data_IF_581090657478
#
_entry.id   IF_581090657478
#
_cell.length_a   1.000
_cell.length_b   1.000
_cell.length_c   1.000
_cell.angle_alpha   90.00
_cell.angle_beta   90.00
_cell.angle_gamma   90.00
#
_symmetry.space_group_name_H-M   'P 1'
#
loop_
_entity.id
_entity.type
_entity.pdbx_description
1 polymer ?
#
# COMPACT_ATOMS: atom_id res chain seq x y z
N UNK A 1 4.28 20.16 -10.10
CA UNK A 1 2.83 19.89 -9.39
C UNK A 1 3.63 20.54 -7.79
N UNK A 2 3.10 21.48 -7.16
CA UNK A 2 2.86 21.64 -5.88
C UNK A 2 2.02 21.42 -4.58
N UNK A 3 3.01 20.66 -3.43
CA UNK A 3 1.90 20.34 -2.78
C UNK A 3 2.43 20.28 -1.31
N UNK A 4 1.78 20.67 0.02
CA UNK A 4 2.31 21.19 1.61
C UNK A 4 2.86 19.25 1.86
N UNK A 5 2.02 18.55 1.23
CA UNK A 5 2.62 16.94 1.78
C UNK A 5 2.49 16.20 0.54
N UNK A 6 3.78 15.20 0.73
CA UNK A 6 3.71 14.27 -0.65
C UNK A 6 3.80 12.94 0.60
N UNK A 7 3.43 12.35 0.52
CA UNK A 7 2.98 11.00 0.93
C UNK A 7 3.48 10.01 -0.05
N UNK A 8 4.73 8.65 0.43
CA UNK A 8 4.90 7.66 -0.36
C UNK A 8 4.55 6.83 0.35
N UNK A 9 4.03 6.02 -0.27
CA UNK A 9 3.15 4.55 0.25
C UNK A 9 1.75 4.88 0.32
N UNK A 10 1.16 4.28 -0.37
CA UNK A 10 -0.29 4.31 0.19
C UNK A 10 -1.02 2.72 1.01
N UNK A 11 0.17 2.84 2.07
CA UNK A 11 -0.61 1.29 3.01
C UNK A 11 -1.17 1.95 4.55
N UNK A 12 -1.66 1.35 5.33
CA UNK A 12 -2.74 1.52 6.14
C UNK A 12 -2.26 2.60 7.04
N UNK A 13 -0.86 2.71 7.50
CA UNK A 13 -0.49 4.32 7.99
C UNK A 13 -0.66 5.40 6.77
N UNK A 14 -0.43 5.02 5.39
CA UNK A 14 0.18 6.27 4.74
C UNK A 14 -1.70 6.53 3.99
N UNK A 15 -2.70 5.85 3.84
CA UNK A 15 -3.82 6.22 4.06
C UNK A 15 -4.62 6.95 5.28
N UNK A 16 -4.22 6.64 6.25
CA UNK A 16 -4.65 7.11 7.17
C UNK A 16 -4.02 8.76 7.34
N UNK A 17 -2.70 8.37 7.45
CA UNK A 17 -2.25 10.13 7.40
C UNK A 17 -2.67 10.74 5.85
N UNK A 18 -3.12 10.41 4.80
CA UNK A 18 -3.48 11.11 3.90
C UNK A 18 -5.03 11.52 4.26
N UNK A 19 -5.99 10.59 4.59
CA UNK A 19 -6.97 11.00 5.09
C UNK A 19 -6.92 12.16 6.32
N UNK A 20 -6.54 12.00 7.29
CA UNK A 20 -5.92 13.09 8.48
C UNK A 20 -5.97 14.40 7.88
N UNK A 21 -4.73 14.50 7.12
CA UNK A 21 -3.97 15.73 6.84
C UNK A 21 -5.21 16.35 5.70
N UNK A 22 -5.94 15.66 4.73
CA UNK A 22 -6.75 15.96 3.66
C UNK A 22 -8.29 16.50 4.75
N UNK A 23 -8.43 16.78 5.95
CA UNK A 23 -9.13 17.22 6.44
C UNK A 23 -9.58 18.81 6.82
N UNK A 24 -8.09 19.39 6.57
CA UNK A 24 -7.85 20.53 6.56
C UNK A 24 -8.09 20.85 4.85
N UNK A 25 -8.58 21.56 4.28
CA UNK A 25 -9.30 22.11 2.91
C UNK A 25 -7.84 22.97 2.31
N UNK A 26 -7.05 23.43 3.33
CA UNK A 26 -6.05 24.68 2.83
C UNK A 26 -4.53 23.83 2.84
N UNK A 27 -4.90 22.12 2.88
CA UNK A 27 -3.43 21.77 2.73
C UNK A 27 -3.77 20.84 1.13
N UNK A 28 -2.83 20.79 0.59
CA UNK A 28 -2.55 20.09 -0.82
C UNK A 28 -1.65 18.94 -0.28
N UNK A 29 -2.51 17.87 -0.33
CA UNK A 29 -1.99 16.57 0.18
C UNK A 29 -2.06 15.23 -1.49
N UNK A 30 -0.86 15.10 -1.35
CA UNK A 30 -0.32 14.39 -2.34
C UNK A 30 -0.06 12.51 -1.69
N UNK A 31 -0.90 11.69 -2.08
CA UNK A 31 -0.48 10.32 -2.29
C UNK A 31 -0.18 9.51 -2.98
N UNK A 32 0.99 8.85 -3.03
CA UNK A 32 0.96 7.99 -4.26
C UNK A 32 1.79 6.43 -4.05
N UNK A 33 1.28 6.18 -4.47
CA UNK A 33 1.43 4.25 -4.45
C UNK A 33 1.94 3.82 -5.56
N UNK A 34 2.93 2.58 -5.23
CA UNK A 34 3.59 1.94 -6.19
C UNK A 34 3.00 0.57 -6.76
N UNK A 35 2.23 0.07 -6.53
CA UNK A 35 0.90 -0.77 -6.75
C UNK A 35 0.30 -0.07 -7.88
N UNK A 36 -0.90 -1.13 -7.84
CA UNK A 36 -2.16 -0.92 -8.58
C UNK A 36 -3.09 0.68 -8.39
N UNK A 37 -3.05 0.85 -9.55
CA UNK A 37 -4.60 2.21 -9.35
C UNK A 37 -6.10 1.82 -9.11
N UNK A 38 -6.05 1.86 -8.00
CA UNK A 38 -7.46 0.78 -7.47
C UNK A 38 -8.28 2.01 -6.88
N UNK A 39 -9.33 2.05 -7.42
CA UNK A 39 -10.59 2.53 -6.34
C UNK A 39 -11.61 1.98 -5.72
N UNK A 40 -12.50 2.36 -5.01
CA UNK A 40 -13.32 2.16 -4.33
C UNK A 40 -14.93 1.08 -5.15
N UNK A 41 -14.58 1.87 -6.58
CA UNK A 41 -15.59 1.33 -7.14
C UNK A 41 -14.63 -0.07 -7.93
N UNK A 42 -13.64 -0.16 -7.95
CA UNK A 42 -13.08 -0.99 -9.11
C UNK A 42 -12.02 -1.98 -7.76
N UNK A 43 -12.30 -2.16 -6.78
CA UNK A 43 -11.15 -3.22 -6.35
C UNK A 43 -11.63 -4.99 -6.54
N UNK A 44 -10.30 -5.32 -6.89
CA UNK A 44 -10.51 -6.93 -7.26
C UNK A 44 -10.74 -7.85 -6.60
N UNK A 45 -11.74 -8.61 -7.09
CA UNK A 45 -12.86 -9.22 -6.42
C UNK A 45 -11.76 -10.51 -5.65
N UNK A 46 -10.11 -11.00 -5.56
CA UNK A 46 -9.34 -11.31 -5.12
C UNK A 46 -9.18 -10.16 -3.68
N UNK A 47 -8.93 -9.21 -3.94
CA UNK A 47 -9.22 -7.99 -2.52
C UNK A 47 -10.40 -7.95 -1.83
N UNK A 48 -11.15 -8.06 -2.66
CA UNK A 48 -12.64 -8.18 -1.85
C UNK A 48 -13.00 -9.70 -1.05
N UNK A 49 -12.13 -10.70 -0.94
CA UNK A 49 -12.50 -11.77 -1.01
C UNK A 49 -11.99 -12.10 0.48
N UNK A 50 -13.11 -12.90 1.77
CA UNK A 50 -12.86 -12.53 2.92
C UNK A 50 -11.53 -14.16 2.83
N UNK A 51 -11.27 -14.60 2.04
CA UNK A 51 -9.49 -15.05 1.92
C UNK A 51 -8.72 -14.45 1.51
N UNK A 52 -7.61 -13.89 2.56
CA UNK A 52 -6.98 -12.71 2.09
C UNK A 52 -5.71 -13.81 1.37
N UNK A 53 -5.36 -15.13 1.53
CA UNK A 53 -4.78 -15.23 0.74
C UNK A 53 -4.92 -15.44 -1.02
N UNK A 54 -5.92 -15.28 -1.46
CA UNK A 54 -6.19 -14.79 -3.50
C UNK A 54 -5.79 -13.33 -3.12
N UNK A 55 -5.61 -12.37 -2.46
CA UNK A 55 -4.91 -11.15 -2.71
C UNK A 55 -3.84 -11.08 -2.43
N UNK A 56 -3.29 -12.16 -1.53
CA UNK A 56 -1.72 -12.58 -1.33
C UNK A 56 -0.75 -13.14 -2.48
N UNK A 57 -1.68 -14.17 -3.11
CA UNK A 57 -0.60 -14.72 -3.86
C UNK A 57 -0.72 -14.24 -5.08
N UNK A 58 -1.60 -13.37 -5.83
CA UNK A 58 -1.41 -12.41 -7.06
C UNK A 58 0.49 -11.92 -6.87
N UNK A 59 0.78 -12.24 -7.03
CA UNK A 59 2.36 -11.62 -7.19
C UNK A 59 2.34 -9.83 -7.78
N UNK A 60 1.34 -9.73 -8.53
CA UNK A 60 1.31 -8.17 -8.92
C UNK A 60 0.76 -7.03 -7.64
N UNK A 61 0.86 -7.80 -6.80
CA UNK A 61 0.06 -7.22 -5.49
C UNK A 61 1.79 -7.11 -4.30
N UNK A 62 2.46 -7.92 -4.58
CA UNK A 62 3.75 -8.09 -3.67
C UNK A 62 5.17 -7.21 -4.00
N UNK A 63 5.57 -6.79 -3.41
CA UNK A 63 7.35 -6.96 -3.79
C UNK A 63 8.09 -7.68 -3.93
N UNK A 64 8.19 -8.35 -5.36
CA UNK A 64 8.83 -9.63 -5.81
C UNK A 64 10.20 -9.85 -5.21
N UNK A 65 11.22 -9.10 -5.29
CA UNK A 65 12.41 -8.81 -4.89
C UNK A 65 12.91 -8.43 -3.54
N UNK A 66 12.02 -7.81 -2.76
CA UNK A 66 12.11 -7.58 -1.03
C UNK A 66 12.52 -8.33 -0.44
N UNK A 67 13.96 -8.27 0.65
CA UNK A 67 14.25 -9.16 1.65
C UNK A 67 14.48 -8.35 2.46
N UNK A 68 14.06 -8.88 3.84
CA UNK A 68 14.16 -8.43 5.18
C UNK A 68 15.09 -9.60 5.89
N UNK A 69 15.75 -8.65 7.08
CA UNK A 69 16.91 -9.57 7.63
C UNK A 69 15.82 -9.95 9.05
N UNK A 70 15.39 -11.56 9.41
CA UNK A 70 14.51 -12.14 10.30
C UNK A 70 14.93 -12.66 11.03
N UNK A 71 15.40 -12.16 12.44
CA UNK A 71 16.64 -12.48 13.25
C UNK A 71 18.18 -12.46 13.08
N UNK A 72 18.49 -14.27 13.36
CA UNK A 72 19.72 -14.19 13.89
C UNK A 72 19.90 -15.28 12.45
N UNK A 73 18.83 -15.51 11.45
CA UNK A 73 18.73 -16.38 10.69
C UNK A 73 18.85 -16.20 9.25
N UNK A 74 19.46 -15.04 9.01
CA UNK A 74 19.89 -14.58 7.77
C UNK A 74 18.96 -13.93 6.93
N UNK A 75 18.91 -12.98 5.98
CA UNK A 75 18.39 -12.65 4.93
C UNK A 75 17.28 -13.49 4.15
N UNK A 76 15.76 -13.17 3.88
CA UNK A 76 15.02 -13.58 3.46
C UNK A 76 14.10 -13.43 2.94
N UNK A 77 13.19 -13.13 1.54
CA UNK A 77 11.76 -12.85 0.89
C UNK A 77 11.42 -12.22 1.99
N UNK A 78 10.76 -11.15 1.86
CA UNK A 78 9.55 -10.29 2.81
C UNK A 78 8.79 -9.69 2.37
N UNK A 79 7.24 -10.55 2.40
CA UNK A 79 6.34 -10.48 1.74
C UNK A 79 5.32 -9.41 1.93
N UNK A 80 5.95 -8.09 0.98
CA UNK A 80 5.13 -6.54 1.30
C UNK A 80 4.13 -6.28 0.46
N UNK A 81 3.27 -6.34 1.14
CA UNK A 81 1.85 -5.81 0.44
C UNK A 81 2.63 -4.09 -1.25
N UNK A 82 1.98 -4.46 -1.93
CA UNK A 82 2.13 -3.81 -3.17
C UNK A 82 0.90 -2.87 -4.00
N UNK A 83 -0.07 -2.62 -3.03
CA UNK A 83 -1.53 -2.09 -3.73
C UNK A 83 -2.21 -1.01 -2.83
N UNK A 84 -2.64 0.27 -2.71
CA UNK A 84 -3.74 0.56 -2.00
C UNK A 84 -4.16 0.05 -0.84
N UNK A 85 -4.15 0.63 0.29
CA UNK A 85 -4.33 0.05 1.29
C UNK A 85 -3.31 -0.51 2.44
N UNK A 86 -2.19 -1.26 1.75
CA UNK A 86 -1.12 -2.11 2.39
C UNK A 86 -1.80 -4.05 1.92
N UNK A 87 -0.86 -4.13 3.83
CA UNK A 87 -1.19 -5.25 4.18
C UNK A 87 -1.74 -5.48 5.20
#
# INVERSE_FOLDING_TARGET
MICDHLILGGGSAGCVLAARLSEDPARQVVLVEAGRDISAGDVPPAVRSRYPGRAYLDTGNIWARLTARMGLAGERRYEQAKILGGG
#
